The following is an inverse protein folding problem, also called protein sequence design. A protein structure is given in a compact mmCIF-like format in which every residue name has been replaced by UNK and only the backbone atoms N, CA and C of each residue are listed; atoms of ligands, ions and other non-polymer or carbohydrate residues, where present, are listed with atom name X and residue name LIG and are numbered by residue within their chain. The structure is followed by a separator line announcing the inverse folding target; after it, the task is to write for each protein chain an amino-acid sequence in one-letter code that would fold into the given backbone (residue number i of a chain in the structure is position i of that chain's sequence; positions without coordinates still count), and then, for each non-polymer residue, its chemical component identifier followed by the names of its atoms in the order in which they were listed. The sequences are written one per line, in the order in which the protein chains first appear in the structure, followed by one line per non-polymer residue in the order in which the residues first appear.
data_IF_703014841283
#
_entry.id   IF_703014841283
#
_cell.length_a   1.000
_cell.length_b   1.000
_cell.length_c   1.000
_cell.angle_alpha   90.00
_cell.angle_beta   90.00
_cell.angle_gamma   90.00
#
_symmetry.space_group_name_H-M   'P 1'
#
loop_
_entity.id
_entity.type
_entity.pdbx_description
1 polymer ?
#
# COMPACT_ATOMS: atom_id res chain seq x y z
N UNK A 1 -42.30 9.38 -58.24
CA UNK A 1 -41.12 9.15 -57.46
C UNK A 1 -41.25 7.16 -57.01
N UNK A 2 -40.42 6.54 -57.17
CA UNK A 2 -40.75 4.78 -57.45
C UNK A 2 -40.21 4.18 -56.17
N UNK A 3 -40.81 3.39 -55.58
CA UNK A 3 -40.68 3.00 -54.15
C UNK A 3 -39.95 1.65 -54.23
N UNK A 4 -38.62 1.27 -54.05
CA UNK A 4 -38.32 -0.15 -54.07
C UNK A 4 -38.51 -0.71 -52.68
N UNK A 5 -38.80 -1.67 -53.10
CA UNK A 5 -39.65 -2.86 -51.95
C UNK A 5 -38.37 -4.06 -51.61
N UNK A 6 -37.55 -3.63 -50.89
CA UNK A 6 -36.34 -4.56 -50.73
C UNK A 6 -36.95 -5.93 -49.26
N UNK A 7 -37.14 -6.98 -50.58
CA UNK A 7 -37.30 -8.37 -49.92
C UNK A 7 -35.74 -8.69 -49.53
N UNK A 8 -36.25 -9.48 -48.13
CA UNK A 8 -34.85 -10.00 -46.88
C UNK A 8 -35.78 -11.09 -46.86
N UNK A 9 -34.77 -12.04 -47.69
CA UNK A 9 -34.87 -13.88 -47.52
C UNK A 9 -34.08 -14.32 -46.31
N UNK A 10 -34.87 -14.91 -45.28
CA UNK A 10 -33.44 -15.59 -44.50
C UNK A 10 -33.14 -17.04 -44.61
N UNK A 11 -32.66 -17.40 -44.66
CA UNK A 11 -31.97 -19.02 -44.92
C UNK A 11 -31.67 -19.19 -43.65
N UNK A 12 -32.13 -20.02 -42.81
CA UNK A 12 -32.50 -21.00 -41.93
C UNK A 12 -31.26 -21.95 -41.33
N UNK A 13 -29.59 -21.72 -41.04
CA UNK A 13 -28.61 -22.87 -41.01
C UNK A 13 -28.66 -23.60 -40.33
N UNK A 14 -29.03 -24.60 -40.32
CA UNK A 14 -28.71 -25.75 -38.83
C UNK A 14 -27.68 -25.37 -38.31
N UNK A 15 -27.93 -25.41 -36.77
CA UNK A 15 -26.58 -25.21 -35.49
C UNK A 15 -26.22 -26.94 -35.32
N UNK A 16 -24.85 -27.16 -35.72
CA UNK A 16 -24.45 -28.15 -35.30
C UNK A 16 -24.16 -27.86 -33.88
N UNK A 17 -24.40 -28.94 -32.91
CA UNK A 17 -24.17 -29.10 -31.07
C UNK A 17 -22.59 -29.34 -31.50
N UNK A 18 -21.48 -28.98 -30.91
CA UNK A 18 -20.65 -29.04 -30.42
C UNK A 18 -20.89 -29.70 -28.72
N UNK A 19 -20.40 -30.41 -28.52
CA UNK A 19 -20.06 -30.93 -27.15
C UNK A 19 -19.26 -29.93 -26.34
N UNK A 20 -20.12 -29.36 -25.15
CA UNK A 20 -19.56 -29.07 -24.20
C UNK A 20 -18.77 -29.51 -23.06
N UNK A 21 -17.23 -29.76 -23.62
CA UNK A 21 -16.79 -30.44 -22.48
C UNK A 21 -16.60 -29.26 -20.88
N UNK A 22 -17.34 -29.72 -19.81
CA UNK A 22 -17.62 -29.30 -18.77
C UNK A 22 -15.89 -28.79 -18.15
N UNK A 23 -15.83 -27.49 -18.16
CA UNK A 23 -14.10 -27.10 -17.72
C UNK A 23 -14.62 -27.67 -16.00
N UNK A 24 -12.90 -28.41 -15.80
CA UNK A 24 -12.73 -28.59 -14.09
C UNK A 24 -13.22 -27.47 -13.47
N UNK A 25 -13.94 -27.94 -12.14
CA UNK A 25 -14.37 -26.95 -10.94
C UNK A 25 -13.09 -26.81 -10.60
N UNK A 26 -12.88 -25.27 -10.39
CA UNK A 26 -11.72 -24.70 -9.40
C UNK A 26 -11.61 -25.16 -8.08
N UNK A 27 -10.67 -26.01 -7.53
CA UNK A 27 -10.31 -26.83 -6.03
C UNK A 27 -10.06 -26.04 -5.05
N UNK A 28 -11.19 -25.43 -4.72
CA UNK A 28 -10.95 -24.82 -3.45
C UNK A 28 -9.65 -25.11 -2.41
N UNK A 29 -8.50 -24.58 -2.29
CA UNK A 29 -7.66 -23.81 -1.17
C UNK A 29 -8.22 -24.49 0.14
N UNK A 30 -7.26 -25.48 0.95
CA UNK A 30 -8.07 -26.18 1.96
C UNK A 30 -8.12 -25.23 3.49
N UNK A 31 -8.51 -25.11 4.26
CA UNK A 31 -8.34 -23.95 5.06
C UNK A 31 -7.29 -23.60 6.02
N UNK A 32 -6.83 -25.24 5.84
CA UNK A 32 -5.29 -25.21 6.60
C UNK A 32 -4.59 -24.38 6.01
N UNK A 33 -4.31 -24.44 4.57
CA UNK A 33 -3.36 -23.28 3.33
C UNK A 33 -3.30 -21.66 4.14
N UNK A 34 -4.81 -21.54 3.72
CA UNK A 34 -5.12 -20.35 4.41
C UNK A 34 -4.98 -19.59 5.33
N UNK A 35 -5.18 -20.94 6.68
CA UNK A 35 -4.02 -20.36 7.99
C UNK A 35 -2.90 -20.25 8.05
N UNK A 36 -2.13 -21.49 6.86
CA UNK A 36 -0.66 -20.89 6.93
C UNK A 36 -0.11 -19.97 6.63
N UNK A 37 -0.68 -19.47 5.50
CA UNK A 37 -0.50 -18.28 4.89
C UNK A 37 -0.64 -17.21 5.24
N UNK A 38 -1.34 -16.68 6.45
CA UNK A 38 -2.00 -15.72 7.01
C UNK A 38 -0.92 -15.48 7.95
N UNK A 39 -0.62 -16.88 8.48
CA UNK A 39 0.62 -16.38 9.67
C UNK A 39 1.78 -16.39 9.22
N UNK A 40 2.23 -16.84 8.07
CA UNK A 40 3.15 -16.54 7.09
C UNK A 40 3.45 -15.09 7.11
N UNK A 41 2.29 -14.14 6.37
CA UNK A 41 2.11 -13.28 6.02
C UNK A 41 2.82 -12.13 7.08
N UNK A 42 2.12 -12.40 8.08
CA UNK A 42 2.57 -11.42 9.41
C UNK A 42 3.92 -11.81 9.95
N UNK A 43 4.56 -13.33 10.26
CA UNK A 43 5.78 -13.64 10.52
C UNK A 43 7.04 -12.22 9.61
N UNK A 44 6.54 -12.51 8.68
CA UNK A 44 7.43 -11.62 7.56
C UNK A 44 7.67 -10.02 7.94
N UNK A 45 6.54 -9.57 7.96
CA UNK A 45 6.42 -8.09 8.21
C UNK A 45 7.14 -7.79 9.62
N UNK A 46 6.82 -8.83 10.74
CA UNK A 46 7.01 -8.74 12.13
C UNK A 46 9.06 -8.80 12.47
N UNK A 47 9.21 -9.82 11.70
CA UNK A 47 10.72 -9.97 10.78
C UNK A 47 11.60 -8.35 10.71
N UNK A 48 10.57 -8.20 9.89
CA UNK A 48 11.44 -6.83 9.06
C UNK A 48 11.24 -5.56 10.41
N UNK A 49 10.20 -5.44 11.12
CA UNK A 49 10.28 -4.84 11.98
C UNK A 49 10.87 -5.13 13.28
N UNK A 50 11.36 -6.00 14.07
CA UNK A 50 11.80 -6.88 15.02
C UNK A 50 13.30 -6.14 15.04
N UNK A 51 13.44 -5.44 13.62
CA UNK A 51 15.36 -5.13 13.75
C UNK A 51 15.35 -3.33 13.28
N UNK A 52 13.73 -3.24 12.42
CA UNK A 52 13.64 -1.68 12.14
C UNK A 52 13.97 -0.98 12.84
N UNK A 53 12.84 -1.20 14.06
CA UNK A 53 12.03 -0.48 14.89
C UNK A 53 13.40 0.23 15.69
N UNK A 54 14.20 -0.94 16.74
CA UNK A 54 15.49 -0.73 17.55
C UNK A 54 16.24 0.65 16.83
N UNK A 55 16.04 0.50 15.92
CA UNK A 55 17.38 1.14 14.85
C UNK A 55 16.09 2.78 15.09
N UNK A 56 15.94 2.73 14.02
CA UNK A 56 14.82 3.91 14.05
C UNK A 56 14.84 4.55 14.83
N UNK A 57 14.32 4.28 16.26
CA UNK A 57 14.31 4.96 17.93
C UNK A 57 15.47 5.30 18.38
N UNK A 58 16.51 4.67 18.20
CA UNK A 58 17.54 5.25 18.26
C UNK A 58 18.40 6.11 17.79
N UNK A 59 18.03 6.28 16.66
CA UNK A 59 18.33 7.84 15.23
C UNK A 59 17.23 8.35 15.18
N UNK A 60 16.26 8.73 16.27
CA UNK A 60 14.79 9.33 16.04
C UNK A 60 14.33 9.66 14.36
N UNK A 61 14.18 8.73 13.59
CA UNK A 61 14.29 8.82 12.64
C UNK A 61 13.00 8.07 12.23
N UNK A 62 12.20 8.81 11.16
CA UNK A 62 10.93 8.02 10.59
C UNK A 62 11.35 7.15 9.17
N UNK A 63 10.75 6.24 8.52
CA UNK A 63 10.99 5.23 7.39
C UNK A 63 9.48 5.38 6.85
N UNK A 64 9.79 5.09 5.27
CA UNK A 64 8.84 4.91 4.28
C UNK A 64 9.17 3.64 3.86
N UNK A 65 8.35 2.35 4.00
CA UNK A 65 8.32 0.71 2.92
C UNK A 65 7.84 1.13 1.70
N UNK A 66 8.03 1.14 0.58
CA UNK A 66 7.31 0.54 -0.52
C UNK A 66 7.48 -0.88 -0.63
N UNK A 67 6.65 -2.03 -1.16
CA UNK A 67 6.55 -2.73 -1.70
C UNK A 67 5.82 -3.33 -2.71
N UNK A 68 6.20 -4.69 -3.59
CA UNK A 68 5.90 -5.26 -4.28
C UNK A 68 4.87 -6.57 -3.57
N UNK A 69 3.76 -6.46 -3.28
CA UNK A 69 2.99 -7.60 -2.44
C UNK A 69 2.01 -8.72 -3.81
N UNK A 70 1.64 -9.86 -2.93
CA UNK A 70 0.04 -10.40 -3.68
C UNK A 70 -0.88 -9.97 -3.07
N UNK A 71 -1.74 -10.08 -4.48
CA UNK A 71 -3.13 -10.07 -4.62
C UNK A 71 -3.83 -11.51 -3.68
N UNK A 72 -4.24 -11.07 -2.38
CA UNK A 72 -4.65 -12.14 -1.40
C UNK A 72 -6.17 -11.67 -1.31
N UNK A 73 -7.38 -12.87 -1.65
CA UNK A 73 -8.36 -12.79 -1.35
C UNK A 73 -9.00 -13.22 -0.37
N UNK A 74 -9.42 -11.91 0.38
CA UNK A 74 -10.12 -12.43 2.26
C UNK A 74 -11.73 -12.05 2.51
N UNK A 75 -12.01 -13.37 1.84
CA UNK A 75 -13.67 -13.06 2.23
C UNK A 75 -14.07 -12.39 0.59
N UNK A 76 -14.60 -11.19 0.93
CA UNK A 76 -15.20 -10.45 -0.17
C UNK A 76 -14.24 -9.51 -1.00
N UNK A 77 -13.22 -9.28 0.10
CA UNK A 77 -11.93 -8.27 0.10
C UNK A 77 -10.88 -8.78 -0.83
N UNK A 78 -9.93 -7.74 -1.50
CA UNK A 78 -8.46 -8.41 -1.59
C UNK A 78 -7.69 -7.45 -0.88
N UNK A 79 -6.38 -8.06 -0.18
CA UNK A 79 -5.34 -7.24 0.80
C UNK A 79 -4.18 -7.52 -0.24
N UNK A 80 -3.13 -6.79 -0.31
CA UNK A 80 -1.97 -6.73 -0.75
C UNK A 80 -0.99 -7.02 0.77
N UNK A 81 -0.68 -8.46 0.36
CA UNK A 81 0.14 -9.33 1.49
C UNK A 81 1.83 -8.70 1.54
N UNK A 82 2.16 -8.52 2.86
CA UNK A 82 3.88 -7.97 2.61
C UNK A 82 4.48 -9.01 2.32
N UNK A 83 5.58 -8.66 1.52
CA UNK A 83 6.36 -10.06 0.69
C UNK A 83 7.14 -10.51 1.77
N UNK A 84 8.01 -12.14 1.81
CA UNK A 84 8.79 -12.03 1.53
C UNK A 84 10.19 -11.52 1.77
N UNK A 85 10.80 -11.45 3.02
CA UNK A 85 11.97 -10.39 2.84
C UNK A 85 13.32 -11.42 3.78
N UNK A 86 14.32 -10.85 3.06
CA UNK A 86 15.49 -11.53 4.18
C UNK A 86 16.26 -10.58 4.56
N UNK A 87 15.76 -10.69 6.16
CA UNK A 87 16.12 -9.94 7.14
C UNK A 87 17.43 -10.70 8.20
N UNK A 88 18.06 -9.82 9.09
CA UNK A 88 19.06 -10.01 9.38
C UNK A 88 19.42 -9.06 10.60
N UNK A 89 19.91 -9.54 11.66
CA UNK A 89 20.49 -8.41 12.63
C UNK A 89 21.35 -7.31 11.74
N UNK A 90 22.12 -6.42 12.14
CA UNK A 90 22.82 -5.24 11.76
C UNK A 90 24.17 -6.19 12.52
N UNK A 91 25.14 -5.57 11.56
CA UNK A 91 26.23 -6.12 11.83
C UNK A 91 27.07 -5.40 12.96
N UNK A 92 27.60 -5.54 13.78
CA UNK A 92 28.57 -5.33 15.08
C UNK A 92 27.76 -3.85 15.55
N UNK A 93 28.53 -2.77 15.59
CA UNK A 93 28.38 -1.44 16.06
C UNK A 93 27.66 -0.59 15.27
N UNK A 94 27.26 -0.96 14.00
CA UNK A 94 26.32 0.04 13.22
C UNK A 94 25.17 0.51 13.66
N UNK A 95 24.88 1.93 13.03
CA UNK A 95 24.07 2.56 13.58
C UNK A 95 23.43 3.30 12.06
N UNK A 96 22.33 3.88 12.23
CA UNK A 96 21.13 4.89 11.46
C UNK A 96 21.00 3.69 9.97
N UNK A 97 21.44 4.60 9.38
CA UNK A 97 21.43 3.92 7.86
C UNK A 97 22.31 2.67 7.32
N UNK A 98 23.63 2.61 7.73
CA UNK A 98 23.80 1.60 7.82
C UNK A 98 23.35 0.59 8.65
N UNK A 99 23.11 0.56 10.07
CA UNK A 99 22.37 -0.85 10.24
C UNK A 99 21.25 -1.26 9.39
N UNK A 100 20.44 -0.30 9.02
CA UNK A 100 19.14 -0.60 8.06
C UNK A 100 20.26 -1.07 6.85
N UNK A 101 20.81 -0.85 6.02
CA UNK A 101 21.29 -2.01 4.76
C UNK A 101 21.32 -2.89 5.75
N UNK A 102 22.18 -3.31 6.76
CA UNK A 102 23.13 -4.45 7.01
C UNK A 102 22.05 -5.41 7.29
N UNK A 103 20.33 -4.70 7.89
CA UNK A 103 19.39 -5.46 8.37
C UNK A 103 18.69 -6.64 6.74
N UNK A 104 19.16 -5.80 5.62
CA UNK A 104 18.63 -6.30 4.23
C UNK A 104 20.09 -6.69 3.43
N UNK A 105 21.21 -7.14 3.84
CA UNK A 105 22.81 -7.24 3.17
C UNK A 105 22.01 -8.20 2.45
N UNK A 106 21.51 -9.34 2.73
CA UNK A 106 21.36 -10.56 1.90
C UNK A 106 20.42 -10.48 1.04
N UNK A 107 19.30 -9.54 0.82
CA UNK A 107 18.02 -9.36 -0.18
C UNK A 107 18.59 -8.42 -1.05
N UNK A 108 18.98 -8.87 -2.34
CA UNK A 108 18.73 -8.37 -3.78
C UNK A 108 17.60 -7.36 -3.97
N UNK A 109 16.76 -7.60 -3.45
CA UNK A 109 15.35 -7.41 -3.85
C UNK A 109 14.96 -5.96 -3.14
N UNK A 110 15.85 -5.62 -2.09
CA UNK A 110 15.65 -4.83 -1.47
C UNK A 110 16.42 -3.44 -1.55
N UNK A 111 16.46 -2.27 -1.38
CA UNK A 111 16.91 -0.67 -1.98
C UNK A 111 16.55 -0.03 -0.39
N UNK A 112 17.68 0.29 0.39
CA UNK A 112 17.48 1.40 1.45
C UNK A 112 18.31 2.11 1.19
N UNK A 113 17.59 3.36 0.99
CA UNK A 113 18.36 5.03 0.69
C UNK A 113 17.66 5.80 1.99
N UNK A 114 18.42 6.99 1.86
CA UNK A 114 17.80 8.36 2.76
C UNK A 114 17.64 9.13 2.14
N UNK A 115 16.27 10.06 1.98
CA UNK A 115 15.47 11.16 1.44
C UNK A 115 16.59 12.47 1.91
N UNK A 116 16.48 13.21 1.22
CA UNK A 116 16.89 15.09 1.41
C UNK A 116 15.93 15.60 2.81
N UNK A 117 15.00 14.68 3.43
CA UNK A 117 14.13 15.06 4.02
C UNK A 117 14.59 14.49 5.24
N UNK A 118 15.48 13.49 5.38
CA UNK A 118 16.13 12.59 6.60
C UNK A 118 15.25 11.37 6.46
N UNK A 119 14.16 10.93 5.98
CA UNK A 119 13.46 9.62 6.18
C UNK A 119 14.37 8.44 5.42
N UNK A 120 14.39 7.72 6.15
CA UNK A 120 14.88 6.62 5.40
C UNK A 120 13.64 5.84 4.73
N UNK A 121 13.91 5.47 3.50
CA UNK A 121 12.78 4.65 1.90
C UNK A 121 13.74 3.42 1.88
N UNK A 122 12.86 2.45 2.26
CA UNK A 122 12.90 0.99 1.77
C UNK A 122 12.41 0.75 0.83
N UNK A 123 12.54 0.50 -0.54
CA UNK A 123 12.17 -0.18 -1.38
C UNK A 123 12.14 -1.88 -1.88
N UNK A 124 11.05 -2.73 -1.43
CA UNK A 124 10.91 -3.92 -2.03
C UNK A 124 10.36 -4.29 -2.71
N UNK A 125 11.13 -4.92 -3.89
CA UNK A 125 11.01 -5.62 -5.17
C UNK A 125 11.03 -4.52 -6.14
N UNK A 126 10.81 -4.20 -7.37
CA UNK A 126 10.54 -3.10 -8.78
C UNK A 126 9.07 -2.73 -8.39
N UNK A 127 8.64 -1.71 -8.18
CA UNK A 127 7.73 -0.59 -8.23
C UNK A 127 7.22 -0.78 -9.59
N UNK A 128 5.95 -0.82 -9.98
CA UNK A 128 5.77 -0.62 -11.19
C UNK A 128 5.81 0.97 -11.98
N UNK A 129 6.74 2.11 -12.67
CA UNK A 129 6.36 2.66 -13.27
C UNK A 129 4.92 3.55 -13.06
N UNK A 130 3.80 3.50 -13.59
CA UNK A 130 2.26 3.62 -13.16
C UNK A 130 2.36 3.99 -12.01
N UNK A 131 2.62 3.26 -10.50
CA UNK A 131 2.59 3.46 -9.29
C UNK A 131 3.51 4.84 -8.81
N UNK A 132 4.75 4.70 -9.03
CA UNK A 132 5.94 5.52 -8.78
C UNK A 132 5.27 7.11 -9.58
N UNK A 133 4.67 6.80 -10.31
CA UNK A 133 3.87 7.92 -10.96
C UNK A 133 2.92 8.38 -10.25
N UNK A 134 1.82 7.37 -9.80
CA UNK A 134 0.82 8.12 -8.71
C UNK A 134 1.18 8.83 -7.16
N UNK A 135 2.43 8.86 -6.53
CA UNK A 135 2.72 8.97 -5.50
C UNK A 135 3.25 10.00 -6.13
N UNK A 136 4.06 10.83 -7.14
CA UNK A 136 4.24 12.31 -7.24
C UNK A 136 3.14 13.07 -7.97
N UNK A 137 1.38 12.41 -7.53
CA UNK A 137 0.42 13.31 -8.25
C UNK A 137 0.38 14.41 -6.99
N UNK A 138 0.65 15.57 -7.52
CA UNK A 138 0.76 16.91 -6.67
C UNK A 138 -0.77 17.09 -5.40
N UNK A 139 -1.03 17.37 -4.48
CA UNK A 139 -1.87 18.20 -3.96
C UNK A 139 -2.32 19.51 -3.72
N UNK A 140 -2.90 20.53 -3.79
CA UNK A 140 -2.85 21.53 -3.79
C UNK A 140 -3.08 21.98 -2.40
N UNK A 141 -4.04 21.62 -1.85
CA UNK A 141 -4.14 21.26 -0.52
C UNK A 141 -5.02 20.48 0.40
N UNK A 142 -4.50 19.87 1.71
CA UNK A 142 -5.43 19.01 2.04
C UNK A 142 -5.40 19.76 3.85
N UNK A 143 -6.70 19.76 3.75
CA UNK A 143 -7.06 20.35 5.04
C UNK A 143 -7.26 18.97 6.11
N UNK A 144 -7.34 19.30 7.27
CA UNK A 144 -7.41 17.91 8.56
C UNK A 144 -8.11 19.02 9.46
N UNK A 145 -9.10 18.11 10.00
CA UNK A 145 -9.81 18.47 11.32
C UNK A 145 -9.17 18.18 12.59
N UNK A 146 -9.69 18.20 13.29
CA UNK A 146 -8.41 18.16 14.82
C UNK A 146 -8.17 16.57 14.77
N UNK A 147 -9.40 15.96 14.82
CA UNK A 147 -8.77 14.25 15.01
C UNK A 147 -8.09 13.98 13.98
N UNK A 148 -8.01 14.49 12.77
CA UNK A 148 -6.55 13.87 11.47
C UNK A 148 -5.77 14.47 12.18
N UNK A 149 -5.75 15.53 12.78
CA UNK A 149 -4.23 16.28 12.75
C UNK A 149 -3.49 15.83 14.17
N UNK A 150 -4.33 14.58 14.91
CA UNK A 150 -3.36 13.93 16.25
C UNK A 150 -3.59 12.37 15.83
N UNK A 151 -4.52 12.33 14.98
CA UNK A 151 -4.29 10.11 14.63
C UNK A 151 -3.97 10.21 13.34
N UNK A 152 -2.65 9.55 12.61
CA UNK A 152 -2.23 8.84 11.53
C UNK A 152 -3.03 8.81 10.69
N UNK A 153 -4.11 7.40 11.25
CA UNK A 153 -4.55 6.87 10.16
C UNK A 153 -5.73 7.57 9.62
N UNK A 154 -6.42 8.88 10.49
CA UNK A 154 -7.01 9.32 10.17
C UNK A 154 -6.52 10.66 9.03
N UNK A 155 -5.14 10.60 9.40
CA UNK A 155 -4.78 12.05 8.51
C UNK A 155 -4.32 10.96 7.19
N UNK A 156 -3.62 9.67 7.19
CA UNK A 156 -3.65 9.24 5.78
C UNK A 156 -4.51 9.27 5.02
N UNK A 157 -6.04 8.56 5.49
CA UNK A 157 -7.15 8.30 5.36
C UNK A 157 -7.61 9.68 4.19
N UNK A 158 -7.33 10.69 5.40
CA UNK A 158 -8.01 12.25 4.27
C UNK A 158 -6.55 12.60 3.59
N UNK A 159 -5.34 12.37 3.86
CA UNK A 159 -4.67 12.67 2.26
C UNK A 159 -5.22 11.93 1.15
N UNK A 160 -5.36 10.72 1.21
CA UNK A 160 -5.63 9.34 0.09
C UNK A 160 -6.91 10.04 -0.83
N UNK A 161 -7.91 10.71 0.28
CA UNK A 161 -9.22 10.79 -0.21
C UNK A 161 -9.46 12.32 -0.70
N UNK A 162 -8.23 12.92 -0.86
CA UNK A 162 -8.19 14.45 -1.45
C UNK A 162 -8.53 13.84 -3.12
N UNK A 163 -9.07 15.20 -3.73
CA UNK A 163 -9.75 15.37 -5.01
C UNK A 163 -8.70 14.70 -5.92
N UNK A 164 -7.06 15.36 -5.69
CA UNK A 164 -6.27 14.84 -7.31
C UNK A 164 -5.47 13.78 -6.91
N UNK A 165 -5.09 13.29 -5.64
CA UNK A 165 -5.08 11.58 -5.62
C UNK A 165 -5.83 10.62 -6.17
N UNK A 166 -7.37 11.03 -5.83
CA UNK A 166 -8.69 10.33 -6.09
C UNK A 166 -8.38 9.81 -7.90
N UNK A 167 -8.52 11.09 -8.28
CA UNK A 167 -8.82 11.72 -10.08
C UNK A 167 -7.31 10.87 -10.77
N UNK A 168 -6.16 11.35 -9.81
CA UNK A 168 -4.99 10.37 -10.49
C UNK A 168 -5.40 8.83 -9.99
N UNK A 169 -5.54 8.13 -9.11
CA UNK A 169 -5.93 6.75 -8.64
C UNK A 169 -6.84 6.38 -9.88
N UNK A 170 -7.98 6.72 -10.00
CA UNK A 170 -9.12 6.81 -11.16
C UNK A 170 -8.34 6.79 -12.75
N UNK A 171 -7.61 7.97 -13.02
CA UNK A 171 -6.81 7.63 -14.06
C UNK A 171 -6.21 6.63 -14.79
N UNK A 172 -5.36 6.09 -13.30
CA UNK A 172 -4.14 4.69 -13.30
C UNK A 172 -4.92 3.96 -13.00
N UNK A 173 -6.52 3.49 -13.46
CA UNK A 173 -7.20 2.15 -12.34
C UNK A 173 -6.58 1.64 -11.37
N UNK A 174 -6.11 2.42 -9.97
CA UNK A 174 -5.19 1.94 -9.01
C UNK A 174 -6.29 2.03 -7.93
N UNK A 175 -6.77 1.41 -7.27
CA UNK A 175 -7.65 1.12 -6.41
C UNK A 175 -7.21 0.31 -4.70
N UNK A 176 -7.75 1.45 -3.71
CA UNK A 176 -7.02 0.62 -2.24
C UNK A 176 -7.63 -0.54 -2.34
N UNK A 177 -6.81 -1.56 -1.56
CA UNK A 177 -7.28 -2.26 -0.63
C UNK A 177 -8.90 -1.93 -0.54
N UNK A 178 -9.38 -3.68 -0.21
CA UNK A 178 -10.92 -2.83 0.73
C UNK A 178 -11.03 -2.24 1.97
N UNK A 179 -12.41 -0.93 1.96
CA UNK A 179 -12.21 0.11 3.10
C UNK A 179 -11.60 -0.93 4.18
N UNK A 180 -10.84 -0.85 5.01
CA UNK A 180 -10.56 -1.48 6.62
C UNK A 180 -11.90 -0.86 7.34
N UNK A 181 -12.52 -1.31 7.99
CA UNK A 181 -13.65 -0.79 8.98
C UNK A 181 -12.70 -0.01 9.90
N UNK A 182 -11.74 0.58 10.07
CA UNK A 182 -10.97 1.20 11.28
C UNK A 182 -12.12 2.17 12.15
N UNK A 183 -12.73 1.36 13.20
CA UNK A 183 -13.14 1.93 13.83
C UNK A 183 -11.85 2.23 15.39
N UNK A 184 -11.22 3.57 14.75
CA UNK A 184 -10.70 3.73 15.75
C UNK A 184 -11.34 5.03 16.45
N UNK A 185 -10.98 4.47 17.72
CA UNK A 185 -11.72 5.31 19.03
C UNK A 185 -10.77 6.57 18.66
N UNK A 186 -11.28 7.65 18.49
CA UNK A 186 -11.27 8.96 18.39
C UNK A 186 -10.65 9.31 19.72
N UNK A 187 -9.27 9.45 19.92
CA UNK A 187 -8.69 9.92 20.75
C UNK A 187 -8.52 11.63 20.96
N UNK A 188 -8.95 11.82 22.54
CA UNK A 188 -8.78 13.23 22.78
C UNK A 188 -7.17 14.19 22.48
N UNK A 189 -7.33 15.02 21.66
CA UNK A 189 -5.86 15.77 21.39
C UNK A 189 -5.22 16.17 22.94
N UNK A 190 -4.25 15.13 23.20
CA UNK A 190 -3.42 15.86 24.25
C UNK A 190 -2.30 16.81 23.85
N UNK A 191 -2.33 18.33 24.62
CA UNK A 191 -1.68 19.10 24.89
C UNK A 191 0.11 19.30 24.80
N UNK A 192 0.64 19.13 24.00
CA UNK A 192 1.99 19.17 23.62
C UNK A 192 2.01 17.82 23.09
N UNK A 193 1.17 16.51 22.29
CA UNK A 193 1.28 16.06 21.80
C UNK A 193 1.40 16.26 20.23
N UNK A 194 2.85 15.01 19.45
CA UNK A 194 2.51 16.04 17.83
C UNK A 194 1.42 15.45 17.04
N UNK A 195 1.32 16.72 16.37
CA UNK A 195 0.15 16.97 15.49
C UNK A 195 0.44 16.98 13.88
N UNK A 196 -0.11 17.28 13.12
CA UNK A 196 -0.28 17.79 11.95
C UNK A 196 -0.41 18.92 11.97
N UNK A 197 -0.05 20.04 10.62
CA UNK A 197 -0.50 21.80 10.79
C UNK A 197 -2.16 21.28 9.94
N UNK A 198 -3.05 22.31 10.76
CA UNK A 198 -4.44 22.73 9.72
C UNK A 198 -4.91 22.52 8.85
N UNK A 199 -3.41 22.63 7.73
CA UNK A 199 -3.34 22.11 6.48
C UNK A 199 -2.04 21.92 6.06
N UNK A 200 -1.66 21.03 4.98
CA UNK A 200 -0.78 20.81 3.76
C UNK A 200 -0.66 21.24 2.73
N UNK A 201 0.26 22.19 1.80
CA UNK A 201 -0.23 22.77 1.16
C UNK A 201 1.06 22.38 -0.10
N UNK A 202 0.52 22.75 -1.50
CA UNK A 202 1.38 22.17 -2.86
C UNK A 202 2.62 21.25 -2.51
N UNK A 203 2.15 19.85 -2.31
CA UNK A 203 3.11 18.92 -2.24
C UNK A 203 2.76 17.41 -2.98
N UNK A 204 2.98 16.73 -3.12
CA UNK A 204 3.36 15.47 -3.58
C UNK A 204 2.66 14.42 -2.74
N UNK A 205 1.81 13.41 -3.41
CA UNK A 205 1.09 12.68 -2.58
C UNK A 205 2.36 11.92 -1.52
N UNK A 206 3.49 11.03 -2.26
CA UNK A 206 4.62 10.69 -1.37
C UNK A 206 4.99 12.01 -0.35
N UNK A 207 5.35 13.19 -0.20
CA UNK A 207 5.59 14.26 0.54
C UNK A 207 4.68 14.35 1.97
N UNK A 208 3.43 13.87 1.55
CA UNK A 208 2.35 14.10 2.37
C UNK A 208 2.60 13.03 3.34
N UNK A 209 2.75 11.94 2.87
CA UNK A 209 3.10 10.54 3.29
C UNK A 209 4.55 10.51 4.29
N UNK A 210 5.27 11.04 3.88
CA UNK A 210 6.81 11.51 4.49
C UNK A 210 6.08 12.58 6.06
N UNK A 211 5.67 13.01 5.71
CA UNK A 211 5.07 14.35 6.83
C UNK A 211 4.04 13.79 7.85
N UNK A 212 3.61 12.48 7.38
CA UNK A 212 3.17 11.96 8.19
C UNK A 212 3.98 11.07 9.08
N UNK A 213 4.77 10.40 8.16
CA UNK A 213 5.85 9.37 9.26
C UNK A 213 6.66 9.82 9.80
N UNK A 214 6.82 11.31 9.99
CA UNK A 214 8.03 12.28 10.38
C UNK A 214 7.07 12.91 11.60
N UNK A 215 5.65 13.60 11.56
CA UNK A 215 5.24 14.04 12.57
C UNK A 215 4.70 12.64 14.49
N UNK A 216 4.56 11.91 13.37
CA UNK A 216 4.29 10.89 14.67
C UNK A 216 5.43 9.83 14.75
N UNK A 217 6.30 9.92 14.03
CA UNK A 217 7.33 9.38 14.65
C UNK A 217 7.45 7.58 14.45
N UNK A 218 7.02 6.95 13.07
CA UNK A 218 7.03 5.67 12.49
C UNK A 218 7.03 5.38 11.39
N UNK A 219 6.80 4.53 10.82
CA UNK A 219 7.09 3.89 9.52
C UNK A 219 5.75 3.82 9.13
N UNK A 220 5.91 4.11 7.65
CA UNK A 220 4.44 4.41 6.90
C UNK A 220 4.64 3.11 5.77
N UNK A 221 3.90 2.23 5.33
CA UNK A 221 3.99 0.84 4.60
C UNK A 221 3.13 1.33 3.49
N UNK A 222 3.69 1.23 2.56
CA UNK A 222 2.36 1.34 0.73
C UNK A 222 3.17 0.24 0.10
N UNK A 223 1.93 -0.48 0.09
CA UNK A 223 1.97 -2.00 -0.60
C UNK A 223 1.32 -1.61 -2.01
N UNK A 224 1.77 -2.17 -3.07
CA UNK A 224 1.11 -2.53 -4.06
C UNK A 224 0.77 -3.74 -4.75
N UNK A 225 -0.22 -4.85 -5.28
CA UNK A 225 -0.57 -5.81 -5.80
C UNK A 225 -0.70 -5.02 -7.65
N UNK A 226 0.15 -5.43 -8.44
CA UNK A 226 0.10 -5.14 -10.18
C UNK A 226 -0.80 -5.97 -10.08
N UNK A 227 -1.35 -7.41 -10.14
CA UNK A 227 -2.34 -7.79 -10.83
C UNK A 227 -3.72 -7.86 -10.95
N UNK A 228 -4.25 -7.02 -10.20
CA UNK A 228 -5.44 -6.22 -9.83
C UNK A 228 -5.49 -4.69 -9.51
N UNK A 229 -3.90 -4.31 -9.50
CA UNK A 229 -3.80 -2.70 -9.61
C UNK A 229 -4.21 -2.26 -7.92
N UNK A 230 -4.15 -3.16 -7.09
CA UNK A 230 -4.50 -2.48 -5.13
C UNK A 230 -3.27 -2.05 -4.92
N UNK A 231 -3.60 -1.13 -3.99
CA UNK A 231 -2.80 -0.78 -3.17
C UNK A 231 -3.29 -0.46 -1.52
N UNK A 232 -2.32 -0.47 -0.91
CA UNK A 232 -2.74 -0.43 0.42
C UNK A 232 -1.66 0.47 1.38
N UNK A 233 -2.17 1.48 2.40
CA UNK A 233 -1.20 2.35 3.15
C UNK A 233 -1.52 1.95 4.70
N UNK A 234 -0.89 1.97 5.38
CA UNK A 234 -0.81 1.67 6.94
C UNK A 234 0.41 2.40 7.63
N UNK A 235 0.16 2.44 8.82
CA UNK A 235 1.23 3.46 9.66
C UNK A 235 1.67 2.32 10.94
N UNK A 236 2.80 2.09 10.79
CA UNK A 236 3.15 1.11 11.95
C UNK A 236 4.20 1.90 13.05
N UNK A 237 3.94 2.64 14.59
CA UNK A 237 4.38 3.03 15.18
C UNK A 237 6.06 2.03 16.06
N UNK A 238 7.07 3.13 16.37
CA UNK A 238 7.77 3.21 16.57
C UNK A 238 8.26 2.95 18.20
N UNK A 239 7.19 3.88 18.47
CA UNK A 239 7.17 4.11 19.78
C UNK A 239 5.55 3.42 20.43
N UNK A 240 6.07 1.94 21.18
CA UNK A 240 5.41 1.83 22.13
C UNK A 240 5.46 1.57 23.92
#
# INVERSE_FOLDING_TARGET
MRRIVLLIVFTVGSLGLQSLKAAPLAQGMSETEKKINENTRFANEEAVFKYLKPILKSTNSAARIYYLGSCEKEGDYYTVSFPRVRVQSPLGNDTGLAAIRDVFRNDANVKVSKGTDGIVRIVIGQLPAKVANVLDTRISVVTFDQDQQYTEKQALTRIQSSKEVRDARRVLGIQPDGIPLYMSAVKQPVEGAPHLPASMVNLTWDQALDYVAKIFGGVVLYGICPNKYLYTIDYVPIRS
#
